data_IF_378039365752
#
_entry.id   IF_378039365752
#
_cell.length_a   1.000
_cell.length_b   1.000
_cell.length_c   1.000
_cell.angle_alpha   90.00
_cell.angle_beta   90.00
_cell.angle_gamma   90.00
#
_symmetry.space_group_name_H-M   'P 1'
#
loop_
_entity.id
_entity.type
_entity.pdbx_description
1 polymer ?
#
# COMPACT_ATOMS: atom_id res chain seq x y z
N UNK A 1 -14.55 14.80 -7.45
CA UNK A 1 -14.01 13.80 -7.49
C UNK A 1 -15.32 12.93 -6.64
N UNK A 2 -15.05 11.66 -7.67
CA UNK A 2 -16.10 10.34 -7.34
C UNK A 2 -15.59 9.95 -6.04
N UNK A 3 -16.67 9.77 -5.32
CA UNK A 3 -15.54 8.77 -3.87
C UNK A 3 -15.80 7.87 -3.51
N UNK A 4 -16.39 6.81 -4.64
CA UNK A 4 -16.32 5.65 -4.62
C UNK A 4 -15.65 5.11 -5.66
N UNK A 5 -14.40 5.07 -5.58
CA UNK A 5 -13.37 4.73 -7.28
C UNK A 5 -12.08 4.74 -6.58
N UNK A 6 -11.79 3.44 -6.81
CA UNK A 6 -10.21 3.54 -6.38
C UNK A 6 -9.17 3.51 -8.28
N UNK A 7 -8.64 4.65 -8.07
CA UNK A 7 -7.41 4.88 -9.27
C UNK A 7 -6.68 3.95 -9.03
N UNK A 8 -5.66 3.24 -10.01
CA UNK A 8 -4.86 2.28 -10.21
C UNK A 8 -3.86 3.08 -11.69
N UNK A 9 -2.60 3.67 -11.21
CA UNK A 9 -1.89 3.80 -11.86
C UNK A 9 -0.80 1.93 -12.50
N UNK A 10 -1.41 1.78 -13.65
CA UNK A 10 -0.49 0.26 -13.49
C UNK A 10 -0.52 -1.18 -13.25
N UNK A 11 0.01 -1.95 -13.51
CA UNK A 11 -0.74 -3.50 -12.71
C UNK A 11 0.47 -3.93 -12.14
N UNK A 12 -0.11 -4.55 -10.80
CA UNK A 12 1.37 -5.51 -10.36
C UNK A 12 2.13 -6.88 -11.54
N UNK A 13 0.91 -6.58 -12.41
CA UNK A 13 1.89 -8.20 -12.92
C UNK A 13 2.88 -7.15 -13.94
N UNK A 14 2.71 -5.68 -14.32
CA UNK A 14 4.10 -5.25 -14.90
C UNK A 14 4.81 -4.91 -13.68
N UNK A 15 4.82 -4.82 -12.62
CA UNK A 15 5.69 -4.89 -11.82
C UNK A 15 6.51 -5.45 -11.33
N UNK A 16 6.13 -6.85 -11.37
CA UNK A 16 6.41 -8.48 -11.47
C UNK A 16 7.62 -8.40 -12.67
N UNK A 17 7.30 -7.77 -13.22
CA UNK A 17 7.95 -8.07 -14.31
C UNK A 17 9.56 -7.08 -14.87
N UNK A 18 9.12 -6.25 -13.70
CA UNK A 18 10.44 -5.22 -13.35
C UNK A 18 10.09 -3.54 -14.21
N UNK A 19 8.63 -3.48 -14.51
CA UNK A 19 8.67 -2.42 -15.05
C UNK A 19 8.73 -0.80 -13.85
N UNK A 20 9.72 -0.45 -13.07
CA UNK A 20 10.53 0.27 -12.18
C UNK A 20 10.39 1.39 -12.48
N UNK A 21 10.34 2.11 -14.07
CA UNK A 21 10.80 3.16 -14.30
C UNK A 21 9.24 4.71 -13.57
N UNK A 22 9.36 5.53 -12.93
CA UNK A 22 8.64 6.30 -12.53
C UNK A 22 7.72 6.87 -13.60
N UNK A 23 6.62 6.82 -13.50
CA UNK A 23 5.50 8.05 -14.82
C UNK A 23 4.71 8.37 -14.47
N UNK A 24 4.25 8.01 -13.29
CA UNK A 24 3.06 9.58 -13.32
C UNK A 24 3.63 10.03 -11.60
N UNK A 25 3.54 11.27 -11.64
CA UNK A 25 4.11 12.02 -10.25
C UNK A 25 3.26 11.98 -8.87
N UNK A 26 3.34 12.11 -7.64
CA UNK A 26 3.11 11.85 -6.39
C UNK A 26 1.68 12.85 -6.83
N UNK A 27 1.63 14.38 -7.42
CA UNK A 27 1.03 15.38 -7.37
C UNK A 27 -0.26 14.94 -8.14
N UNK A 28 0.02 13.78 -9.19
CA UNK A 28 -1.23 13.83 -10.17
C UNK A 28 -1.82 12.55 -9.13
N UNK A 29 -1.47 11.89 -8.42
CA UNK A 29 -2.02 10.89 -7.78
C UNK A 29 -2.51 11.73 -6.71
N UNK A 30 -2.66 12.59 -5.97
CA UNK A 30 -3.20 13.14 -5.12
C UNK A 30 -4.63 14.01 -5.66
N UNK A 31 -4.56 14.12 -6.72
CA UNK A 31 -5.83 14.60 -7.96
C UNK A 31 -6.38 13.36 -7.86
N UNK A 32 -6.41 12.36 -7.49
CA UNK A 32 -7.04 11.30 -7.36
C UNK A 32 -7.59 10.34 -6.50
N UNK A 33 -6.68 10.63 -5.04
CA UNK A 33 -6.93 10.48 -3.65
C UNK A 33 -6.06 11.04 -2.64
N UNK A 34 -6.63 10.31 -1.09
CA UNK A 34 -5.79 11.09 -0.53
C UNK A 34 -5.42 9.85 0.60
N UNK A 35 -5.26 8.58 0.25
CA UNK A 35 -4.95 7.31 0.56
C UNK A 35 -5.00 6.44 -0.11
N UNK A 36 -3.71 5.66 0.03
CA UNK A 36 -3.38 4.75 -0.92
C UNK A 36 -1.89 4.19 -0.40
N UNK A 37 -1.48 3.28 -1.93
CA UNK A 37 0.30 2.53 -1.81
C UNK A 37 0.73 2.62 -2.64
N UNK A 38 1.82 1.70 -2.91
CA UNK A 38 2.33 1.67 -4.41
C UNK A 38 3.72 1.56 -3.90
N UNK A 39 4.78 2.22 -4.91
CA UNK A 39 6.12 1.98 -4.73
C UNK A 39 6.65 3.45 -5.96
N UNK A 40 8.04 3.37 -5.61
CA UNK A 40 8.87 4.47 -6.40
C UNK A 40 9.86 4.27 -7.21
N UNK A 41 9.99 5.79 -8.19
CA UNK A 41 10.69 4.92 -9.30
C UNK A 41 12.02 4.02 -9.07
N UNK A 42 12.33 3.28 -9.94
CA UNK A 42 13.78 2.46 -9.34
C UNK A 42 13.13 1.47 -8.31
N UNK A 43 11.99 1.13 -7.88
CA UNK A 43 11.37 0.69 -6.74
C UNK A 43 12.56 1.34 -5.75
N UNK A 44 12.43 2.24 -5.09
CA UNK A 44 12.85 2.77 -4.53
C UNK A 44 11.70 2.90 -2.89
N UNK A 45 11.63 1.95 -2.29
CA UNK A 45 10.73 1.92 -0.94
C UNK A 45 9.40 1.91 -1.60
N UNK A 46 8.40 1.63 -0.17
CA UNK A 46 7.49 1.45 0.00
C UNK A 46 6.56 3.13 -0.17
N UNK A 47 5.49 3.07 -0.66
CA UNK A 47 4.63 4.32 -1.09
C UNK A 47 3.51 4.10 0.03
N UNK A 48 3.19 4.99 1.05
CA UNK A 48 2.03 5.23 2.01
C UNK A 48 1.59 6.62 1.83
N UNK A 49 -0.13 6.81 1.58
CA UNK A 49 -0.77 8.14 1.15
C UNK A 49 -1.53 7.85 2.26
N UNK A 50 -1.72 8.79 3.04
CA UNK A 50 -2.86 9.12 4.58
C UNK A 50 -2.98 10.30 4.64
N UNK A 51 -3.94 10.95 4.18
CA UNK A 51 -4.81 12.41 4.90
C UNK A 51 -4.18 13.21 3.68
N UNK A 52 -3.61 12.87 2.42
CA UNK A 52 -2.89 13.58 1.18
C UNK A 52 -1.16 13.41 1.46
N UNK A 53 -0.95 13.36 2.43
CA UNK A 53 0.41 13.36 2.70
C UNK A 53 1.06 11.50 2.33
N UNK A 54 2.19 11.81 2.02
CA UNK A 54 2.52 10.80 0.99
C UNK A 54 4.30 10.57 2.07
N UNK A 55 4.47 9.47 2.24
CA UNK A 55 5.76 8.59 2.77
C UNK A 55 6.11 7.72 1.80
N UNK A 56 7.65 7.32 1.66
CA UNK A 56 8.33 6.48 1.26
C UNK A 56 9.23 5.87 2.59
N UNK A 57 8.76 5.12 3.10
CA UNK A 57 9.39 4.00 3.60
C UNK A 57 10.58 3.22 2.81
N UNK A 58 11.82 3.77 2.97
CA UNK A 58 13.14 2.63 2.78
C UNK A 58 13.54 1.75 3.02
N UNK A 59 14.90 1.18 2.17
CA UNK A 59 15.25 -0.22 2.70
C UNK A 59 15.87 0.08 4.01
N UNK A 60 15.98 1.01 4.73
CA UNK A 60 16.23 1.33 6.17
C UNK A 60 15.60 1.25 7.13
N UNK A 61 14.12 1.24 6.57
CA UNK A 61 13.32 1.22 7.77
C UNK A 61 12.79 2.71 8.18
N UNK A 62 13.22 3.33 7.65
CA UNK A 62 12.72 5.06 8.03
C UNK A 62 11.90 5.79 6.92
N UNK A 63 10.76 6.73 7.24
CA UNK A 63 9.75 6.96 6.47
C UNK A 63 9.94 8.24 6.39
N UNK A 64 10.02 8.71 4.91
CA UNK A 64 10.84 9.94 4.26
C UNK A 64 8.89 10.98 4.14
N UNK A 65 9.11 12.34 3.80
CA UNK A 65 8.08 12.52 3.49
C UNK A 65 8.70 12.89 1.62
N UNK A 66 7.56 12.85 1.03
CA UNK A 66 7.85 12.84 -0.34
C UNK A 66 6.88 14.23 -1.34
N UNK A 67 7.76 14.72 -2.10
CA UNK A 67 7.47 15.85 -2.81
C UNK A 67 6.71 15.42 -4.35
N UNK A 68 5.72 16.19 -4.64
CA UNK A 68 5.10 16.11 -5.46
C UNK A 68 5.56 15.74 -7.02
N UNK A 69 6.31 15.95 -7.42
CA UNK A 69 7.33 15.87 -8.27
C UNK A 69 8.06 14.59 -8.51
N UNK A 70 7.79 13.63 -7.26
CA UNK A 70 8.40 12.25 -7.15
C UNK A 70 7.93 11.79 -8.16
N UNK A 71 7.63 10.95 -8.75
CA UNK A 71 7.24 9.46 -9.78
C UNK A 71 7.29 8.83 -9.08
N UNK A 72 6.32 7.85 -9.47
CA UNK A 72 5.79 5.84 -9.26
C UNK A 72 5.56 5.49 -10.69
N UNK A 73 6.11 4.11 -10.56
CA UNK A 73 5.59 3.31 -11.42
C UNK A 73 4.56 2.50 -11.47
N UNK A 74 3.96 2.25 -10.27
CA UNK A 74 2.67 1.44 -9.82
C UNK A 74 2.37 2.55 -8.22
N UNK A 75 1.14 2.64 -8.39
CA UNK A 75 0.21 2.45 -7.55
C UNK A 75 -1.29 2.87 -7.12
N UNK A 76 -2.41 2.63 -6.03
CA UNK A 76 -3.46 2.75 -5.88
C UNK A 76 -4.11 3.41 -4.47
N UNK A 77 -4.33 4.51 -5.32
CA UNK A 77 -5.34 5.77 -4.40
C UNK A 77 -6.94 5.78 -4.31
N UNK A 78 -7.27 6.09 -3.82
CA UNK A 78 -8.48 6.29 -3.00
C UNK A 78 -8.65 7.69 -2.59
N UNK A 79 -9.76 8.63 -2.51
CA UNK A 79 -10.49 9.21 -1.54
C UNK A 79 -11.04 8.64 -0.43
N UNK A 80 -10.27 8.41 1.13
CA UNK A 80 -10.80 7.95 2.00
C UNK A 80 -12.04 8.54 2.78
N UNK A 81 -13.27 7.92 2.86
CA UNK A 81 -14.16 8.11 3.92
C UNK A 81 -14.68 6.88 4.31
N UNK A 82 -14.63 7.18 5.42
CA UNK A 82 -15.32 5.94 6.32
C UNK A 82 -16.92 5.67 5.82
N UNK A 83 -16.95 4.63 5.38
CA UNK A 83 -18.65 4.29 5.56
C UNK A 83 -19.10 3.30 6.88
N UNK A 84 -18.38 2.68 7.23
CA UNK A 84 -18.56 2.14 8.39
C UNK A 84 -16.96 2.19 9.27
N UNK A 85 -17.20 2.00 10.76
CA UNK A 85 -16.04 1.96 11.35
C UNK A 85 -16.31 1.18 12.43
N UNK A 86 -15.94 0.09 12.46
CA UNK A 86 -15.92 -1.19 13.61
C UNK A 86 -14.69 -1.50 14.65
N UNK A 87 -15.24 -1.54 15.87
CA UNK A 87 -13.88 -1.63 17.16
C UNK A 87 -13.96 -3.12 17.30
N UNK A 88 -12.73 -3.92 17.24
CA UNK A 88 -13.61 -5.46 17.79
C UNK A 88 -13.12 -5.22 18.74
N UNK A 89 -14.03 -6.19 19.48
CA UNK A 89 -14.14 -6.65 21.06
C UNK A 89 -12.82 -7.42 21.67
N UNK A 90 -11.86 -7.56 21.17
CA UNK A 90 -10.87 -7.88 21.40
C UNK A 90 -9.56 -8.21 20.24
N UNK A 91 -8.59 -8.74 20.80
CA UNK A 91 -7.70 -8.80 19.62
C UNK A 91 -7.80 -9.71 18.52
N UNK A 92 -7.22 -8.98 17.32
CA UNK A 92 -6.84 -10.32 16.48
C UNK A 92 -6.06 -10.45 15.52
N UNK A 93 -5.91 -11.65 15.75
CA UNK A 93 -4.80 -12.19 15.37
C UNK A 93 -4.54 -12.31 13.88
N UNK A 94 -3.06 -12.52 13.34
CA UNK A 94 -2.33 -12.36 12.35
C UNK A 94 -3.31 -13.71 11.15
N UNK A 95 -3.42 -14.78 11.71
CA UNK A 95 -3.70 -16.03 11.21
C UNK A 95 -5.60 -15.59 10.73
N UNK A 96 -5.88 -14.93 11.92
CA UNK A 96 -7.86 -14.71 12.25
C UNK A 96 -7.63 -13.62 11.06
N UNK A 97 -7.07 -12.59 10.51
CA UNK A 97 -6.87 -10.86 10.63
C UNK A 97 -7.81 -10.90 9.02
N UNK A 98 -7.41 -11.35 7.90
CA UNK A 98 -8.18 -11.90 6.41
C UNK A 98 -9.89 -12.18 6.61
N UNK A 99 -9.89 -12.57 7.55
CA UNK A 99 -11.42 -13.64 7.94
C UNK A 99 -12.20 -12.40 8.22
N UNK A 100 -11.98 -12.19 9.71
CA UNK A 100 -12.27 -11.03 9.88
C UNK A 100 -12.73 -10.11 9.36
N UNK A 101 -11.68 -9.28 8.66
CA UNK A 101 -11.78 -8.20 7.36
C UNK A 101 -12.83 -8.43 6.41
N UNK A 102 -13.10 -9.75 6.06
CA UNK A 102 -14.14 -10.46 4.90
C UNK A 102 -15.58 -10.40 5.66
N UNK A 103 -15.40 -10.91 7.25
CA UNK A 103 -16.88 -10.79 7.76
C UNK A 103 -17.40 -9.13 7.91
N UNK A 104 -16.63 -8.89 8.20
CA UNK A 104 -17.47 -7.29 8.03
C UNK A 104 -18.04 -6.88 6.95
N UNK A 105 -17.38 -6.84 5.86
CA UNK A 105 -17.74 -6.66 4.45
C UNK A 105 -18.89 -7.19 3.82
N UNK A 106 -19.75 -6.19 2.88
CA UNK A 106 -21.04 -6.14 2.64
C UNK A 106 -20.97 -7.47 1.72
N UNK A 107 -20.10 -7.51 0.60
CA UNK A 107 -19.71 -8.20 -0.63
C UNK A 107 -18.07 -8.38 -0.92
N UNK A 108 -18.03 -9.40 -1.48
CA UNK A 108 -16.47 -9.88 -1.83
C UNK A 108 -16.37 -9.55 -3.35
N UNK A 109 -17.36 -8.90 -4.08
CA UNK A 109 -17.16 -8.40 -5.53
C UNK A 109 -16.63 -6.75 -5.69
N UNK A 110 -16.39 -5.89 -4.24
CA UNK A 110 -16.53 -4.60 -4.70
C UNK A 110 -14.79 -4.56 -4.20
N UNK A 111 -14.17 -3.47 -4.69
CA UNK A 111 -12.75 -2.94 -3.72
C UNK A 111 -12.86 -2.51 -2.71
N UNK A 112 -11.97 -2.08 -1.45
CA UNK A 112 -12.32 -1.90 -0.25
C UNK A 112 -11.12 -0.99 0.23
N UNK A 113 -11.14 0.17 0.60
CA UNK A 113 -10.14 1.31 1.27
C UNK A 113 -10.29 0.41 3.03
N UNK A 114 -9.10 0.23 3.42
CA UNK A 114 -9.14 -0.25 4.80
C UNK A 114 -8.28 0.57 5.68
N UNK A 115 -8.72 1.56 6.12
CA UNK A 115 -7.61 2.17 7.67
C UNK A 115 -7.80 1.46 8.87
N UNK A 116 -6.67 0.90 9.41
CA UNK A 116 -6.46 0.23 10.68
C UNK A 116 -5.81 1.52 11.69
N UNK A 117 -6.69 1.80 12.72
CA UNK A 117 -5.67 2.66 13.77
C UNK A 117 -5.92 1.98 14.85
N UNK A 118 -4.77 2.19 15.68
CA UNK A 118 -4.53 1.20 16.69
C UNK A 118 -3.14 0.72 17.47
N UNK A 119 -3.05 0.07 18.36
CA UNK A 119 -1.61 -0.66 19.02
C UNK A 119 -1.67 -2.09 18.82
N UNK A 120 -0.32 -2.00 18.41
CA UNK A 120 0.14 -3.79 18.00
C UNK A 120 0.95 -4.50 18.55
N UNK A 121 0.92 -4.98 19.22
CA UNK A 121 1.62 -6.06 19.98
C UNK A 121 2.83 -6.49 19.11
N UNK A 122 2.72 -6.62 17.94
CA UNK A 122 3.91 -6.83 17.14
C UNK A 122 4.05 -6.67 15.56
N UNK A 123 4.71 -5.89 14.77
CA UNK A 123 4.40 -5.66 13.16
C UNK A 123 5.76 -6.01 12.94
N UNK A 124 5.63 -7.05 11.55
CA UNK A 124 6.95 -7.33 10.93
C UNK A 124 6.43 -6.65 9.60
N UNK A 125 7.44 -5.24 9.06
CA UNK A 125 6.99 -4.58 7.69
C UNK A 125 8.18 -5.16 7.09
N UNK A 126 8.31 -4.76 5.46
CA UNK A 126 9.23 -5.04 4.72
C UNK A 126 9.33 -3.60 3.89
N UNK A 127 10.55 -3.54 3.11
CA UNK A 127 10.55 -2.27 2.11
C UNK A 127 11.69 -2.81 1.07
N UNK A 128 11.72 -2.63 -0.12
CA UNK A 128 12.33 -3.16 -1.13
C UNK A 128 13.47 -1.85 -1.48
N UNK A 129 14.47 -2.10 -1.84
CA UNK A 129 15.85 -1.33 -2.28
C UNK A 129 15.48 -1.05 -3.44
N UNK A 130 16.17 0.14 -3.76
CA UNK A 130 16.01 0.81 -5.45
C UNK A 130 17.04 -0.11 -5.59
N UNK A 131 16.53 -0.37 -7.08
CA UNK A 131 16.73 -1.03 -8.11
C UNK A 131 17.73 -0.30 -9.64
N UNK A 132 18.99 -0.76 -9.70
CA UNK A 132 19.94 -0.25 -11.68
C UNK A 132 19.05 -1.15 -12.50
N UNK A 133 18.98 -0.13 -13.74
CA UNK A 133 19.13 -1.48 -14.92
C UNK A 133 20.22 -2.51 -14.96
N UNK A 134 20.09 -3.36 -15.75
CA UNK A 134 18.88 -4.22 -16.14
C UNK A 134 17.74 -4.61 -14.51
N UNK A 135 16.65 -4.00 -14.74
CA UNK A 135 15.92 -3.92 -14.05
C UNK A 135 15.66 -5.75 -14.00
N UNK A 136 16.01 -6.00 -12.33
CA UNK A 136 15.30 -7.31 -11.99
C UNK A 136 13.80 -8.16 -12.00
N UNK A 137 13.11 -8.86 -12.22
CA UNK A 137 12.03 -9.04 -11.69
C UNK A 137 11.92 -9.22 -10.32
N UNK A 138 10.75 -8.87 -10.18
CA UNK A 138 9.93 -8.31 -8.64
C UNK A 138 10.23 -9.20 -7.72
N UNK A 139 10.20 -10.84 -8.01
CA UNK A 139 10.68 -11.87 -6.60
C UNK A 139 11.76 -11.59 -6.63
N UNK A 140 12.94 -11.54 -7.58
CA UNK A 140 14.17 -11.25 -6.90
C UNK A 140 14.46 -10.35 -5.78
N UNK A 141 14.19 -9.43 -6.12
CA UNK A 141 14.10 -8.18 -5.43
C UNK A 141 13.24 -8.67 -3.70
N UNK A 142 12.34 -9.07 -3.59
CA UNK A 142 11.92 -9.49 -2.94
C UNK A 142 11.75 -10.27 -1.92
N UNK A 143 12.90 -11.26 -2.25
CA UNK A 143 13.22 -12.49 -1.45
C UNK A 143 14.62 -11.78 -0.78
N UNK A 144 15.13 -10.57 -1.22
CA UNK A 144 16.36 -10.15 -0.52
C UNK A 144 15.65 -8.53 0.21
N UNK A 145 14.82 -8.43 0.07
CA UNK A 145 14.27 -7.22 0.83
C UNK A 145 14.58 -7.09 2.65
N UNK A 146 15.23 -6.65 2.87
CA UNK A 146 14.96 -5.94 4.44
C UNK A 146 13.91 -6.01 5.15
N UNK A 147 13.74 -6.47 6.27
CA UNK A 147 12.41 -6.84 7.48
C UNK A 147 12.95 -5.59 8.68
N UNK A 148 12.28 -5.49 8.98
CA UNK A 148 12.08 -4.52 10.40
C UNK A 148 10.55 -5.23 11.47
N UNK A 149 11.03 -4.99 12.52
CA UNK A 149 10.27 -5.70 13.90
C UNK A 149 9.99 -4.47 14.53
N UNK A 150 8.75 -4.45 15.02
CA UNK A 150 8.21 -3.56 16.04
C UNK A 150 7.43 -4.16 16.97
N UNK A 151 7.91 -3.57 18.31
CA UNK A 151 6.92 -4.43 19.51
C UNK A 151 6.22 -3.16 19.97
N UNK A 152 5.02 -3.59 20.29
CA UNK A 152 4.17 -2.40 21.20
C UNK A 152 4.10 -0.76 20.63
N UNK A 153 3.91 -1.43 18.99
CA UNK A 153 3.80 -0.03 18.29
C UNK A 153 2.60 0.75 18.37
N UNK A 154 2.07 1.72 17.98
CA UNK A 154 1.05 2.38 18.08
C UNK A 154 1.12 3.19 16.40
N UNK A 155 -0.07 2.76 15.66
CA UNK A 155 0.16 2.84 14.51
C UNK A 155 -1.15 3.56 13.34
N UNK A 156 -0.78 3.42 12.49
CA UNK A 156 -2.07 3.34 10.96
C UNK A 156 -1.02 1.94 10.12
N UNK A 157 -2.60 1.39 9.78
CA UNK A 157 -2.53 0.71 8.74
C UNK A 157 -3.10 1.38 7.45
N UNK A 158 -2.35 1.60 6.27
CA UNK A 158 -3.40 1.79 4.74
C UNK A 158 -3.22 0.55 4.19
N UNK A 159 -4.36 -0.35 3.55
CA UNK A 159 -4.49 -1.08 2.73
C UNK A 159 -5.78 -0.74 1.94
N UNK A 160 -6.07 -1.90 0.68
CA UNK A 160 -7.08 -2.47 -0.16
C UNK A 160 -6.99 -4.01 0.35
N UNK A 161 -8.61 -4.12 0.18
CA UNK A 161 -9.01 -5.24 0.17
C UNK A 161 -9.74 -5.61 -1.27
N UNK A 162 -9.59 -6.28 -2.11
CA UNK A 162 -9.60 -6.25 -3.43
C UNK A 162 -10.60 -7.50 -3.98
N UNK A 163 -11.52 -7.74 -4.84
CA UNK A 163 -12.07 -9.14 -5.01
C UNK A 163 -10.83 -9.89 -5.80
N UNK A 164 -11.32 -10.95 -6.25
CA UNK A 164 -10.35 -12.02 -6.95
C UNK A 164 -10.57 -11.44 -8.24
N UNK A 165 -11.05 -10.96 -9.10
CA UNK A 165 -11.30 -10.67 -10.53
C UNK A 165 -10.26 -9.62 -10.76
N UNK A 166 -9.54 -9.01 -9.38
CA UNK A 166 -8.07 -7.79 -10.01
C UNK A 166 -7.02 -8.73 -10.20
N UNK A 167 -7.25 -10.31 -9.51
CA UNK A 167 -5.96 -10.55 -9.48
C UNK A 167 -4.68 -10.25 -10.96
N UNK A 168 -3.63 -10.17 -10.72
CA UNK A 168 -2.19 -9.63 -12.24
C UNK A 168 -3.04 -8.51 -12.02
N UNK A 169 -3.71 -7.85 -11.30
CA UNK A 169 -4.06 -5.92 -12.13
C UNK A 169 -3.36 -5.31 -10.74
N UNK A 170 -4.05 -5.73 -9.23
CA UNK A 170 -3.66 -5.35 -8.09
C UNK A 170 -3.30 -6.66 -7.02
#
# INVERSE_FOLDING_TARGET
>A
AERDEVFQFSTINALMEGMYDGVISVGELKEHGDFGLGTFDTLDGEMIMLNGNVYRIRADGVAYPVDDAVKSPFAAVAFFHADETVVPEGPVTWDKFASYIDSLLPTMNLPYAIKIEGEFSYVKARSVPSQTKPYPKLVEVTNKQPTFEFHDAKGTVVGFRLPGYMEGVN
#
